data_IF_354458198074
#
_entry.id   IF_354458198074
#
_cell.length_a   1.000
_cell.length_b   1.000
_cell.length_c   1.000
_cell.angle_alpha   90.00
_cell.angle_beta   90.00
_cell.angle_gamma   90.00
#
_symmetry.space_group_name_H-M   'P 1'
#
loop_
_entity.id
_entity.type
_entity.pdbx_description
1 polymer ?
#
# COMPACT_ATOMS: atom_id res chain seq x y z
N UNK A 1 -6.04 13.68 -11.34
CA UNK A 1 -6.65 13.20 -12.57
C UNK A 1 -7.50 12.18 -12.41
N UNK A 2 -8.58 11.89 -12.91
CA UNK A 2 -9.38 10.41 -12.76
C UNK A 2 -9.49 9.77 -14.36
N UNK A 3 -8.92 10.82 -14.89
CA UNK A 3 -8.99 10.12 -16.71
C UNK A 3 -7.93 9.11 -16.88
N UNK A 4 -6.82 8.60 -15.81
CA UNK A 4 -5.56 7.47 -16.68
C UNK A 4 -4.42 8.56 -16.84
N UNK A 5 -4.64 9.90 -17.27
CA UNK A 5 -3.28 10.90 -18.22
C UNK A 5 -1.97 10.55 -16.74
N UNK A 6 -2.44 10.36 -15.75
CA UNK A 6 -1.87 10.52 -14.28
C UNK A 6 -0.33 10.41 -14.37
N UNK A 7 0.25 11.52 -14.77
CA UNK A 7 2.05 11.65 -14.86
C UNK A 7 2.72 12.37 -13.55
N UNK A 8 3.39 11.54 -13.05
CA UNK A 8 4.30 12.50 -12.08
C UNK A 8 5.33 13.37 -12.81
N UNK A 9 5.22 14.51 -12.89
CA UNK A 9 5.82 15.08 -13.25
C UNK A 9 6.99 15.88 -12.38
N UNK A 10 8.25 16.10 -12.49
CA UNK A 10 9.29 16.04 -11.24
C UNK A 10 9.32 17.71 -11.72
N UNK A 11 8.90 18.14 -10.81
CA UNK A 11 9.17 19.98 -10.80
C UNK A 11 10.23 20.07 -10.98
N UNK A 12 10.91 21.00 -12.11
CA UNK A 12 12.70 21.15 -11.67
C UNK A 12 12.62 22.49 -10.38
N UNK A 13 11.82 22.56 -10.28
CA UNK A 13 12.17 23.50 -8.34
C UNK A 13 12.64 22.84 -7.22
N UNK A 14 12.60 21.07 -7.63
CA UNK A 14 13.01 20.70 -5.97
C UNK A 14 14.23 20.65 -6.40
N UNK A 15 15.16 21.33 -7.11
CA UNK A 15 16.34 21.31 -6.79
C UNK A 15 17.11 22.42 -5.64
N UNK A 16 16.38 23.63 -5.26
CA UNK A 16 16.52 24.75 -4.38
C UNK A 16 16.03 24.90 -3.54
N UNK A 17 15.99 23.96 -2.09
CA UNK A 17 15.77 24.30 -0.80
C UNK A 17 16.50 24.02 -0.05
N UNK A 18 17.36 24.80 0.95
CA UNK A 18 18.55 24.88 1.69
C UNK A 18 18.31 23.54 2.14
N UNK A 19 19.88 22.91 2.49
CA UNK A 19 20.48 22.18 2.91
C UNK A 19 20.74 22.31 4.68
N UNK A 20 19.60 22.01 5.44
CA UNK A 20 19.57 22.20 7.16
C UNK A 20 20.18 20.68 7.30
N UNK A 21 21.81 21.18 7.33
CA UNK A 21 22.47 20.10 7.61
C UNK A 21 22.12 19.11 8.81
N UNK A 22 22.13 17.86 8.68
CA UNK A 22 21.86 16.93 9.63
C UNK A 22 21.88 17.47 11.16
N UNK A 23 23.29 18.22 11.20
CA UNK A 23 23.86 18.48 12.67
C UNK A 23 23.17 19.76 13.20
N UNK A 24 22.19 20.43 12.99
CA UNK A 24 21.07 21.47 12.90
C UNK A 24 20.22 20.64 13.80
N UNK A 25 19.78 19.46 13.16
CA UNK A 25 18.20 18.96 13.70
C UNK A 25 18.82 18.13 15.36
N UNK A 26 20.05 17.92 14.87
CA UNK A 26 20.34 17.07 16.82
C UNK A 26 20.73 18.40 17.98
N UNK A 27 21.14 19.38 17.17
CA UNK A 27 21.40 20.15 18.45
C UNK A 27 19.97 20.85 18.68
N UNK A 28 18.53 20.86 17.78
CA UNK A 28 17.67 21.22 18.01
C UNK A 28 17.06 19.94 18.83
N UNK A 29 17.34 18.64 18.89
CA UNK A 29 16.68 17.71 19.84
C UNK A 29 17.46 17.57 21.08
N UNK A 30 18.35 17.62 21.06
CA UNK A 30 19.71 17.57 22.56
C UNK A 30 19.02 18.93 23.36
N UNK A 31 18.27 20.17 23.12
CA UNK A 31 18.48 21.50 23.74
C UNK A 31 16.71 20.92 24.36
N UNK A 32 15.85 20.15 24.06
CA UNK A 32 14.67 19.84 24.72
C UNK A 32 14.37 18.84 26.04
N UNK A 33 15.69 19.04 26.80
CA UNK A 33 15.49 18.64 28.03
C UNK A 33 15.26 16.92 28.62
N UNK A 34 14.46 16.10 27.80
CA UNK A 34 13.68 15.34 28.21
C UNK A 34 14.68 13.82 28.17
N UNK A 35 14.99 13.67 29.04
CA UNK A 35 16.09 12.16 29.52
C UNK A 35 15.64 11.17 28.34
N UNK A 36 15.88 11.06 27.64
CA UNK A 36 15.89 9.72 26.76
C UNK A 36 17.20 8.63 27.00
N UNK A 37 16.02 8.03 26.71
CA UNK A 37 16.99 6.35 27.03
C UNK A 37 17.39 5.89 25.72
N UNK A 38 18.73 5.80 25.87
CA UNK A 38 19.98 6.10 24.82
C UNK A 38 19.87 5.13 24.15
N UNK A 39 19.97 3.82 22.58
CA UNK A 39 19.82 3.09 21.92
C UNK A 39 21.07 2.70 22.29
N UNK A 40 21.37 1.36 22.82
CA UNK A 40 22.46 1.12 23.52
C UNK A 40 22.82 0.21 21.96
N UNK A 41 24.25 1.31 21.21
CA UNK A 41 24.50 0.50 20.20
C UNK A 41 26.10 -0.61 20.38
N UNK A 42 25.86 -1.59 19.45
CA UNK A 42 26.32 -2.51 19.66
C UNK A 42 27.68 -2.15 19.04
N UNK A 43 28.90 -2.94 20.00
CA UNK A 43 30.40 -2.60 19.66
C UNK A 43 30.64 -2.80 18.07
N UNK A 44 29.79 -2.69 17.08
CA UNK A 44 29.58 -3.14 15.68
C UNK A 44 29.09 -2.09 14.60
N UNK A 45 29.72 -1.25 13.73
CA UNK A 45 28.71 -0.24 13.04
C UNK A 45 28.05 -0.89 12.22
N UNK A 46 28.76 -1.71 11.31
CA UNK A 46 27.66 -2.74 10.25
C UNK A 46 26.71 -3.27 11.04
N UNK A 47 26.43 -4.31 12.01
CA UNK A 47 25.40 -4.49 12.95
C UNK A 47 24.62 -3.58 13.22
N UNK A 48 25.30 -2.03 13.43
CA UNK A 48 24.14 -1.11 14.18
C UNK A 48 23.40 -0.69 13.10
N UNK A 49 24.38 -0.40 11.82
CA UNK A 49 24.20 -0.01 10.98
C UNK A 49 22.73 -0.41 10.09
N UNK A 50 22.66 -1.66 9.77
CA UNK A 50 21.50 -3.08 9.31
C UNK A 50 20.44 -2.61 10.45
N UNK A 51 20.52 -2.30 11.67
CA UNK A 51 19.54 -2.82 12.77
C UNK A 51 18.51 -1.28 13.08
N UNK A 52 19.37 -0.29 12.48
CA UNK A 52 18.77 1.20 12.32
C UNK A 52 18.31 1.26 11.13
N UNK A 53 19.08 0.92 10.02
CA UNK A 53 18.57 1.40 8.67
C UNK A 53 16.56 0.43 8.67
N UNK A 54 16.79 -0.95 9.14
CA UNK A 54 15.63 -1.98 9.37
C UNK A 54 14.70 -1.10 9.56
N UNK A 55 14.66 -0.35 11.01
CA UNK A 55 14.07 0.04 11.45
C UNK A 55 13.58 1.82 10.99
N UNK A 56 14.29 2.43 10.37
CA UNK A 56 13.86 3.78 9.72
C UNK A 56 13.12 3.13 8.24
N UNK A 57 13.29 2.00 7.54
CA UNK A 57 12.71 1.25 6.93
C UNK A 57 11.00 1.03 7.09
N UNK A 58 11.11 0.37 8.51
CA UNK A 58 9.93 -0.02 9.74
C UNK A 58 9.01 1.80 9.13
N UNK A 59 9.79 2.68 9.90
CA UNK A 59 8.77 3.91 10.23
C UNK A 59 8.21 4.76 8.31
N UNK A 60 8.73 4.09 7.33
CA UNK A 60 7.56 4.00 6.44
C UNK A 60 6.18 3.65 6.23
N UNK A 61 6.01 3.09 7.30
CA UNK A 61 4.57 2.52 7.22
C UNK A 61 3.36 3.73 7.97
N UNK A 62 4.20 4.72 8.69
CA UNK A 62 3.68 5.78 9.24
C UNK A 62 3.41 6.75 7.92
N UNK A 63 3.53 6.54 7.07
CA UNK A 63 3.24 6.92 6.23
C UNK A 63 1.29 6.57 5.66
N UNK A 64 0.89 5.53 5.89
CA UNK A 64 0.07 4.72 6.32
C UNK A 64 -0.77 4.16 6.72
N UNK A 65 -0.29 3.69 8.14
CA UNK A 65 -0.84 3.66 9.32
C UNK A 65 -0.87 4.61 10.62
N UNK A 66 -1.71 4.48 11.39
CA UNK A 66 -1.98 5.04 12.32
C UNK A 66 -1.08 4.80 13.71
N UNK A 67 -0.81 6.25 14.30
CA UNK A 67 0.06 5.62 15.90
C UNK A 67 0.34 4.43 16.38
N UNK A 68 -1.48 4.41 16.45
CA UNK A 68 -1.46 3.02 17.73
C UNK A 68 -1.48 1.78 16.97
N UNK A 69 -1.56 1.58 15.81
CA UNK A 69 -0.91 0.46 14.79
C UNK A 69 0.11 0.13 14.76
N UNK A 70 1.05 1.24 14.82
CA UNK A 70 2.63 0.78 14.55
C UNK A 70 2.71 0.40 15.78
N UNK A 71 2.45 1.61 16.91
CA UNK A 71 2.90 1.28 18.48
C UNK A 71 2.38 -0.34 18.48
N UNK A 72 1.84 -1.05 18.57
CA UNK A 72 1.25 -2.37 18.33
C UNK A 72 2.11 -3.07 18.11
N UNK A 73 2.55 -2.86 16.41
CA UNK A 73 3.10 -3.97 15.86
C UNK A 73 4.65 -3.71 16.02
N UNK A 74 5.18 -2.50 16.86
CA UNK A 74 6.82 -2.21 16.84
C UNK A 74 7.17 -3.79 17.19
N UNK A 75 6.74 -4.71 18.72
CA UNK A 75 7.38 -6.16 19.27
C UNK A 75 7.54 -6.90 17.90
N UNK A 76 6.51 -6.88 16.84
CA UNK A 76 6.77 -7.95 15.87
C UNK A 76 8.01 -7.28 14.88
N UNK A 77 7.58 -6.02 14.69
CA UNK A 77 8.53 -5.62 13.36
C UNK A 77 9.88 -5.99 14.21
N UNK A 78 10.30 -5.44 15.42
CA UNK A 78 11.63 -6.11 15.71
C UNK A 78 12.22 -7.47 16.18
N UNK A 79 10.81 -8.37 16.44
CA UNK A 79 11.05 -9.59 16.21
C UNK A 79 11.39 -10.16 14.74
N UNK A 80 10.80 -10.04 14.19
CA UNK A 80 10.77 -10.22 12.41
C UNK A 80 12.52 -9.80 11.85
N UNK A 81 13.32 -8.49 12.59
CA UNK A 81 14.87 -8.85 11.96
C UNK A 81 15.05 -10.09 11.79
N UNK A 82 14.53 -11.42 12.67
CA UNK A 82 15.57 -12.39 12.12
C UNK A 82 15.03 -13.18 11.34
N UNK A 83 14.39 -12.71 10.97
CA UNK A 83 13.70 -13.87 9.30
C UNK A 83 14.48 -12.53 8.37
N UNK A 84 14.90 -11.62 8.13
CA UNK A 84 15.32 -11.01 7.39
C UNK A 84 16.89 -11.61 7.39
N UNK A 85 17.82 -10.98 8.45
CA UNK A 85 19.03 -11.00 8.57
C UNK A 85 19.45 -12.31 9.25
N UNK A 86 18.22 -13.44 9.29
CA UNK A 86 19.11 -14.30 10.61
C UNK A 86 19.51 -14.39 11.68
N UNK A 87 19.34 -13.31 12.43
CA UNK A 87 20.53 -12.98 13.93
C UNK A 87 18.86 -12.18 14.13
N UNK A 88 18.53 -12.42 15.95
CA UNK A 88 18.36 -11.42 16.80
C UNK A 88 18.21 -9.98 16.59
N UNK A 89 17.09 -8.85 16.95
CA UNK A 89 16.88 -7.88 16.73
C UNK A 89 18.70 -7.59 17.92
N UNK A 90 19.60 -6.57 17.32
CA UNK A 90 20.75 -6.41 17.89
C UNK A 90 20.64 -5.19 19.19
N UNK A 91 19.58 -4.36 19.03
CA UNK A 91 19.95 -3.27 19.81
C UNK A 91 18.49 -2.87 21.10
N UNK A 92 18.71 -2.79 21.95
CA UNK A 92 17.72 -2.25 23.29
C UNK A 92 16.94 -1.22 22.50
N UNK A 93 15.71 -1.58 22.14
CA UNK A 93 14.86 0.48 22.30
C UNK A 93 13.89 0.09 23.21
N UNK A 94 14.00 1.66 23.65
CA UNK A 94 12.93 2.51 24.08
C UNK A 94 11.86 1.97 23.52
N UNK A 95 10.68 1.66 25.07
CA UNK A 95 9.11 1.56 24.31
C UNK A 95 8.42 2.99 23.47
N UNK A 96 8.41 2.65 22.34
CA UNK A 96 7.78 3.97 21.17
C UNK A 96 6.17 4.27 22.23
N UNK A 97 6.64 5.66 22.50
CA UNK A 97 5.21 6.17 23.00
C UNK A 97 4.39 6.61 21.69
N UNK A 98 2.70 7.19 22.03
CA UNK A 98 1.92 7.05 21.31
C UNK A 98 2.04 8.49 20.67
N UNK A 99 2.49 9.40 21.45
CA UNK A 99 2.77 10.68 21.50
C UNK A 99 3.81 10.87 20.41
N UNK A 100 5.08 10.13 20.01
CA UNK A 100 6.16 10.40 19.85
C UNK A 100 5.98 10.02 18.30
N UNK A 101 5.52 8.82 18.42
CA UNK A 101 4.85 8.33 16.58
C UNK A 101 3.96 9.07 16.19
N UNK A 102 3.09 9.91 17.11
CA UNK A 102 2.16 10.63 17.17
C UNK A 102 2.39 12.30 15.48
N UNK A 103 4.35 12.81 16.80
CA UNK A 103 4.28 13.57 16.26
C UNK A 103 5.27 13.12 14.79
N UNK A 104 6.07 11.98 14.77
CA UNK A 104 6.62 11.83 13.46
C UNK A 104 5.57 11.73 12.39
N UNK A 105 4.15 10.96 12.56
CA UNK A 105 3.18 11.09 11.56
C UNK A 105 2.79 12.34 11.09
N UNK A 106 2.74 13.55 12.29
CA UNK A 106 2.72 15.10 11.57
C UNK A 106 3.50 15.44 10.76
N UNK A 107 4.87 15.33 11.50
CA UNK A 107 5.93 15.74 10.23
C UNK A 107 6.11 15.28 8.95
N UNK A 108 5.48 14.05 8.66
CA UNK A 108 5.52 13.11 7.55
C UNK A 108 4.50 13.44 6.46
N UNK A 109 3.21 13.95 7.68
CA UNK A 109 2.40 14.67 6.52
C UNK A 109 2.42 16.08 6.34
N UNK A 110 3.23 16.99 7.16
CA UNK A 110 3.18 18.33 6.97
C UNK A 110 4.33 19.08 6.11
N UNK A 111 5.26 18.23 6.32
CA UNK A 111 6.57 18.30 5.79
C UNK A 111 6.84 18.05 4.36
N UNK A 112 6.63 18.84 3.40
CA UNK A 112 7.02 18.54 1.91
C UNK A 112 8.61 17.99 1.73
N UNK A 113 9.74 17.95 2.49
CA UNK A 113 11.09 17.92 2.08
C UNK A 113 10.66 16.59 2.47
N UNK A 114 10.04 15.67 3.31
CA UNK A 114 10.17 14.06 3.61
C UNK A 114 9.56 13.34 2.41
N UNK A 115 8.17 14.15 2.01
CA UNK A 115 7.25 13.69 0.97
C UNK A 115 7.97 13.36 -0.44
N UNK A 116 8.37 14.86 -0.39
CA UNK A 116 9.87 14.84 -2.04
C UNK A 116 11.43 14.01 -1.57
N UNK A 117 12.09 13.69 -0.65
CA UNK A 117 12.50 12.88 -0.82
C UNK A 117 12.29 11.06 -0.68
N UNK A 118 10.99 11.05 0.02
CA UNK A 118 10.42 9.45 -0.47
C UNK A 118 9.78 9.33 -1.91
N UNK A 119 9.38 10.35 -2.77
CA UNK A 119 8.89 10.43 -3.85
C UNK A 119 9.98 10.20 -4.52
N UNK A 120 11.14 10.90 -4.59
CA UNK A 120 12.60 10.71 -5.19
C UNK A 120 13.13 9.41 -5.06
N UNK A 121 12.99 8.65 -3.71
CA UNK A 121 13.57 7.31 -4.14
C UNK A 121 13.00 6.52 -4.72
N UNK A 122 11.43 6.62 -4.67
CA UNK A 122 9.93 5.68 -4.89
C UNK A 122 10.55 5.79 -6.65
N UNK A 123 10.32 6.74 -7.17
CA UNK A 123 10.90 7.21 -8.59
C UNK A 123 11.65 6.72 -9.33
N UNK A 124 13.25 6.65 -8.53
CA UNK A 124 14.47 6.44 -8.90
C UNK A 124 14.55 4.59 -8.85
N UNK A 125 14.01 4.27 -7.45
CA UNK A 125 13.67 2.55 -7.54
C UNK A 125 12.81 2.08 -8.80
N UNK A 126 11.53 2.77 -9.18
CA UNK A 126 10.73 1.98 -10.45
C UNK A 126 11.45 1.78 -11.21
N UNK A 127 10.60 1.00 -11.78
CA UNK A 127 10.70 0.01 -13.12
C UNK A 127 12.08 -1.11 -12.88
N UNK A 128 13.05 -0.93 -12.31
CA UNK A 128 14.24 -1.82 -12.55
C UNK A 128 13.64 -2.91 -11.83
N UNK A 129 14.28 -4.37 -11.93
CA UNK A 129 14.18 -5.95 -11.92
C UNK A 129 15.16 -5.93 -10.89
N UNK A 130 16.69 -5.75 -11.01
CA UNK A 130 17.55 -5.59 -10.21
C UNK A 130 17.34 -5.50 -8.74
N UNK A 131 16.88 -4.96 -8.37
CA UNK A 131 16.27 -4.34 -6.90
C UNK A 131 14.94 -4.84 -6.32
N UNK A 132 13.93 -5.62 -7.20
CA UNK A 132 12.59 -5.62 -6.81
C UNK A 132 12.18 -6.72 -5.68
N UNK A 133 12.62 -7.08 -5.44
CA UNK A 133 12.96 -8.04 -3.59
C UNK A 133 12.94 -7.28 -2.89
N UNK A 134 13.95 -6.34 -2.93
CA UNK A 134 14.60 -4.64 -1.57
C UNK A 134 13.38 -4.15 -1.71
N UNK A 135 13.17 -3.36 -2.87
CA UNK A 135 11.81 -1.81 -3.41
C UNK A 135 10.67 -2.86 -2.54
N UNK A 136 10.11 -4.13 -3.02
CA UNK A 136 8.95 -4.77 -2.48
C UNK A 136 8.54 -4.81 -0.87
N UNK A 137 9.82 -4.99 -0.08
CA UNK A 137 10.61 -5.20 1.32
C UNK A 137 10.25 -3.61 1.59
N UNK A 138 11.08 -2.81 0.97
CA UNK A 138 10.83 -1.49 2.25
C UNK A 138 9.87 -0.90 1.67
N UNK A 139 9.04 -0.83 0.74
CA UNK A 139 8.80 0.36 0.15
C UNK A 139 7.09 -0.64 -0.29
N UNK A 140 6.93 -1.03 -0.88
CA UNK A 140 6.20 -1.97 -1.77
C UNK A 140 4.82 -2.20 -0.57
N UNK A 141 5.09 -3.28 0.43
CA UNK A 141 4.59 -3.76 1.43
C UNK A 141 3.94 -2.76 2.42
N UNK A 142 4.53 -1.38 2.64
CA UNK A 142 4.19 -0.50 3.02
C UNK A 142 3.46 0.59 2.84
N UNK A 143 3.71 0.53 1.15
CA UNK A 143 3.15 2.12 0.52
C UNK A 143 2.38 1.88 -0.22
N UNK A 144 2.51 0.32 -0.92
CA UNK A 144 1.83 0.50 -2.34
C UNK A 144 0.13 0.41 -1.96
N UNK A 145 -0.68 0.79 -2.91
CA UNK A 145 -1.99 0.77 -3.23
C UNK A 145 -2.67 1.36 -1.50
N UNK A 146 -1.98 2.30 -0.85
CA UNK A 146 -2.77 2.78 0.17
C UNK A 146 -4.31 3.31 0.33
N UNK A 147 -4.94 2.46 1.17
CA UNK A 147 -6.48 2.80 1.35
C UNK A 147 -6.96 2.33 0.22
N UNK A 148 -6.29 1.59 -1.05
CA UNK A 148 -7.18 1.10 -1.98
C UNK A 148 -7.25 -0.64 -2.16
N UNK A 149 -7.49 -1.30 -0.75
CA UNK A 149 -7.32 -2.63 -0.83
C UNK A 149 -8.29 -2.67 -1.83
N UNK A 150 -9.14 -2.66 -2.37
CA UNK A 150 -10.16 -2.78 -4.13
C UNK A 150 -8.98 -3.57 -4.81
N UNK A 151 -7.55 -2.74 -5.61
CA UNK A 151 -6.62 -3.50 -6.44
C UNK A 151 -6.19 -4.31 -6.12
N UNK A 152 -6.05 -4.83 -4.84
CA UNK A 152 -5.30 -6.10 -4.54
C UNK A 152 -6.27 -7.39 -4.29
N UNK A 153 -7.12 -7.21 -4.14
CA UNK A 153 -8.56 -7.76 -4.03
C UNK A 153 -8.95 -8.64 -5.52
N UNK A 154 -8.98 -7.57 -6.48
CA UNK A 154 -9.86 -7.50 -7.28
C UNK A 154 -8.65 -8.17 -9.06
N UNK A 155 -7.33 -7.83 -8.74
CA UNK A 155 -6.24 -8.67 -9.04
C UNK A 155 -6.17 -9.92 -8.90
N UNK A 156 -6.02 -10.14 -7.59
CA UNK A 156 -6.29 -11.40 -7.26
C UNK A 156 -7.39 -12.41 -7.67
N UNK A 157 -8.64 -11.84 -7.22
CA UNK A 157 -9.86 -12.68 -7.72
C UNK A 157 -9.64 -12.57 -9.87
N UNK A 158 -9.21 -11.80 -9.94
CA UNK A 158 -9.54 -12.06 -11.88
C UNK A 158 -8.26 -13.35 -11.84
N UNK A 159 -7.00 -13.04 -11.23
CA UNK A 159 -5.73 -13.95 -11.53
C UNK A 159 -6.86 -15.36 -10.65
N UNK A 160 -7.42 -15.74 -9.79
CA UNK A 160 -8.04 -17.06 -9.18
C UNK A 160 -9.00 -17.72 -10.21
N UNK A 161 -9.82 -16.69 -10.56
CA UNK A 161 -10.62 -16.74 -11.93
C UNK A 161 -10.05 -17.65 -13.05
N UNK A 162 -9.41 -17.06 -13.50
CA UNK A 162 -8.38 -16.98 -14.68
C UNK A 162 -9.44 -16.13 -15.60
N UNK A 163 -10.06 -15.05 -15.05
CA UNK A 163 -10.79 -14.04 -16.27
C UNK A 163 -10.11 -12.80 -16.46
N UNK A 164 -10.44 -11.82 -17.14
CA UNK A 164 -10.20 -10.57 -18.03
C UNK A 164 -10.51 -9.78 -16.86
N UNK A 165 -9.94 -8.77 -16.48
CA UNK A 165 -10.70 -7.88 -15.98
C UNK A 165 -11.61 -7.52 -16.31
N UNK A 166 -11.98 -7.01 -17.68
CA UNK A 166 -13.32 -6.35 -18.51
C UNK A 166 -14.09 -6.80 -17.80
N UNK A 167 -13.90 -8.09 -17.91
CA UNK A 167 -14.99 -9.42 -17.57
C UNK A 167 -15.99 -8.76 -16.25
N UNK A 168 -15.08 -8.95 -15.21
CA UNK A 168 -15.25 -8.40 -13.89
C UNK A 168 -16.16 -7.45 -13.68
N UNK A 169 -15.48 -6.55 -13.99
CA UNK A 169 -15.97 -5.23 -14.49
C UNK A 169 -17.92 -5.01 -15.17
N UNK A 170 -17.68 -5.66 -16.08
CA UNK A 170 -19.06 -5.60 -17.21
C UNK A 170 -19.98 -6.32 -16.04
N UNK A 171 -19.86 -7.77 -15.57
CA UNK A 171 -21.11 -8.06 -14.29
C UNK A 171 -21.36 -7.23 -13.39
N UNK A 172 -19.78 -6.45 -12.75
CA UNK A 172 -20.43 -5.66 -11.72
C UNK A 172 -20.60 -4.08 -12.43
N UNK A 173 -21.06 -3.85 -13.40
CA UNK A 173 -21.88 -2.69 -14.30
C UNK A 173 -23.16 -2.89 -13.88
N UNK A 174 -23.27 -1.76 -12.31
CA UNK A 174 -24.45 -1.22 -12.24
C UNK A 174 -24.70 -0.26 -11.54
N UNK A 175 -25.81 0.51 -11.60
CA UNK A 175 -25.88 2.19 -11.33
C UNK A 175 -25.15 2.99 -10.55
N UNK A 176 -25.36 1.93 -9.41
CA UNK A 176 -25.08 1.99 -7.78
C UNK A 176 -23.71 2.20 -7.58
N UNK A 177 -22.68 1.46 -8.59
CA UNK A 177 -21.09 1.34 -8.80
C UNK A 177 -20.75 2.25 -9.92
N UNK A 178 -21.27 2.80 -11.11
CA UNK A 178 -21.13 3.61 -12.18
C UNK A 178 -19.79 4.18 -11.65
N UNK A 179 -19.73 4.50 -10.52
CA UNK A 179 -18.02 5.84 -10.14
C UNK A 179 -17.05 4.72 -10.13
N UNK A 180 -17.56 3.74 -9.42
CA UNK A 180 -16.20 3.21 -9.20
C UNK A 180 -16.00 2.09 -10.32
N UNK A 181 -16.57 1.81 -11.21
CA UNK A 181 -16.61 0.93 -12.54
C UNK A 181 -15.36 2.04 -13.38
N UNK A 182 -16.63 3.19 -13.47
CA UNK A 182 -15.41 3.84 -14.40
C UNK A 182 -13.72 4.24 -13.53
N UNK A 183 -13.59 4.60 -12.32
CA UNK A 183 -12.23 4.59 -11.93
C UNK A 183 -11.53 3.73 -11.92
N UNK A 184 -12.28 2.34 -12.35
CA UNK A 184 -11.31 1.46 -12.19
C UNK A 184 -10.57 1.09 -13.30
N UNK A 185 -11.76 1.32 -14.69
CA UNK A 185 -11.44 1.25 -15.84
C UNK A 185 -9.93 2.14 -16.27
N UNK A 186 -10.30 3.10 -15.23
CA UNK A 186 -9.01 4.01 -15.47
C UNK A 186 -8.16 3.83 -15.04
N UNK A 187 -7.71 3.19 -14.00
CA UNK A 187 -6.80 2.09 -12.94
C UNK A 187 -6.20 1.21 -13.43
N UNK A 188 -7.43 0.20 -14.47
CA UNK A 188 -6.39 -0.80 -15.35
C UNK A 188 -5.89 -0.42 -16.26
N UNK A 189 -6.04 0.67 -16.92
CA UNK A 189 -5.35 1.61 -18.21
C UNK A 189 -4.39 1.94 -17.83
N UNK A 190 -3.88 2.92 -16.35
CA UNK A 190 -3.13 3.07 -15.47
C UNK A 190 -1.95 1.56 -15.59
N UNK A 191 -2.69 0.70 -14.63
CA UNK A 191 -1.75 -0.70 -14.76
C UNK A 191 -1.17 -1.01 -15.85
N UNK A 192 -2.05 -1.08 -17.10
CA UNK A 192 -1.63 -2.07 -18.20
C UNK A 192 -0.64 -0.75 -18.97
N UNK A 193 -0.49 0.42 -18.96
CA UNK A 193 0.49 1.30 -20.00
C UNK A 193 1.65 1.06 -19.70
N UNK A 194 2.77 0.99 -20.57
CA UNK A 194 3.86 -0.07 -20.59
C UNK A 194 5.06 1.87 -21.13
N UNK A 195 4.35 2.60 -21.41
CA UNK A 195 4.90 4.06 -21.87
C UNK A 195 5.80 4.44 -20.74
N UNK A 196 7.07 5.44 -21.43
CA UNK A 196 8.24 5.82 -20.60
C UNK A 196 7.35 6.12 -19.28
N UNK A 197 7.20 7.20 -19.26
CA UNK A 197 6.26 8.26 -18.20
C UNK A 197 5.69 7.28 -17.09
N UNK A 198 5.44 5.65 -17.57
CA UNK A 198 4.60 5.05 -16.61
C UNK A 198 5.27 3.92 -16.33
N UNK A 199 6.62 3.14 -16.79
CA UNK A 199 7.47 2.42 -16.30
C UNK A 199 7.86 2.71 -15.36
N UNK A 200 8.10 3.28 -14.54
CA UNK A 200 8.00 3.96 -12.74
C UNK A 200 6.78 2.89 -11.81
N UNK A 201 5.97 3.01 -12.67
CA UNK A 201 4.58 2.39 -11.65
C UNK A 201 4.29 3.22 -10.45
N UNK A 202 4.68 4.20 -10.48
CA UNK A 202 4.10 5.39 -9.65
C UNK A 202 3.13 5.30 -8.68
N UNK A 203 1.64 5.22 -10.01
CA UNK A 203 0.55 5.20 -9.83
C UNK A 203 0.22 4.24 -8.60
N UNK A 204 1.09 3.07 -7.78
CA UNK A 204 0.71 2.24 -6.56
C UNK A 204 1.33 3.05 -5.49
N UNK A 205 1.63 4.36 -5.72
CA UNK A 205 1.47 5.29 -4.10
C UNK A 205 1.01 6.65 -4.87
N UNK A 206 0.34 7.01 -5.88
CA UNK A 206 -0.29 7.77 -5.79
C UNK A 206 -1.41 8.65 -4.61
N UNK A 207 -1.79 8.21 -3.67
CA UNK A 207 -2.38 8.42 -2.56
C UNK A 207 -1.56 8.84 -1.54
N UNK A 208 -0.29 8.65 -1.33
CA UNK A 208 0.53 8.80 -0.50
C UNK A 208 1.06 10.73 -1.02
N UNK A 209 0.52 10.69 -2.26
CA UNK A 209 1.28 12.27 -2.60
C UNK A 209 -0.15 12.88 -3.01
N UNK A 210 -0.84 12.37 -3.15
CA UNK A 210 -2.21 13.07 -3.62
C UNK A 210 -3.74 12.46 -3.24
N UNK A 211 -4.02 12.65 -1.88
CA UNK A 211 -5.54 12.75 -1.42
C UNK A 211 -6.57 12.01 -2.33
N UNK A 212 -7.12 12.47 -3.01
CA UNK A 212 -8.23 12.49 -4.50
C UNK A 212 -7.72 11.53 -5.22
N UNK A 213 -6.40 10.92 -5.30
CA UNK A 213 -6.03 9.93 -6.10
C UNK A 213 -6.89 8.97 -6.37
N UNK A 214 -7.58 8.21 -7.15
CA UNK A 214 -8.98 7.02 -7.01
C UNK A 214 -9.73 7.54 -5.74
N UNK A 215 -10.13 8.60 -5.83
CA UNK A 215 -11.29 8.31 -4.67
C UNK A 215 -11.91 7.70 -4.44
N UNK A 216 -13.15 7.82 -5.53
CA UNK A 216 -13.99 6.86 -5.36
C UNK A 216 -13.59 4.86 -5.31
N UNK A 217 -12.46 4.50 -5.17
CA UNK A 217 -11.84 3.36 -4.98
C UNK A 217 -11.08 3.24 -3.39
N UNK A 218 -10.95 4.21 -3.07
CA UNK A 218 -10.71 4.13 -1.50
C UNK A 218 -12.08 3.40 -0.49
N UNK A 219 -11.30 2.41 0.25
CA UNK A 219 -11.94 1.40 0.86
C UNK A 219 -13.53 2.20 1.73
N UNK A 220 -12.77 3.11 2.23
CA UNK A 220 -13.67 4.33 3.56
C UNK A 220 -15.32 4.69 2.47
N UNK A 221 -14.99 4.65 0.94
CA UNK A 221 -15.84 5.27 0.21
C UNK A 221 -16.71 4.56 -0.62
N UNK A 222 -16.18 3.16 -1.04
CA UNK A 222 -16.54 2.05 -1.23
C UNK A 222 -16.73 0.84 -0.97
N UNK A 223 -17.09 0.30 0.37
CA UNK A 223 -16.88 -0.77 1.55
C UNK A 223 -17.58 -1.68 0.92
N UNK A 224 -18.91 -1.49 0.52
CA UNK A 224 -19.67 -2.32 0.15
C UNK A 224 -19.24 -3.05 -1.13
N UNK A 225 -18.86 -2.18 -1.82
CA UNK A 225 -17.86 -2.69 -3.01
C UNK A 225 -17.05 -3.75 -3.13
N UNK A 226 -15.57 -2.95 -2.09
CA UNK A 226 -14.71 -4.08 -1.75
C UNK A 226 -15.43 -5.62 -0.93
N UNK A 227 -16.27 -5.19 -0.49
CA UNK A 227 -16.78 -6.66 0.55
C UNK A 227 -17.18 -7.82 -0.27
N UNK A 228 -17.99 -7.23 -1.26
CA UNK A 228 -18.50 -8.08 -2.80
C UNK A 228 -17.27 -8.67 -3.23
N UNK A 229 -16.03 -8.22 -3.22
CA UNK A 229 -14.84 -8.16 -4.03
C UNK A 229 -14.23 -9.44 -3.13
N UNK A 230 -14.12 -9.11 -1.64
CA UNK A 230 -13.49 -9.75 -0.84
C UNK A 230 -14.45 -11.43 -0.82
N UNK A 231 -15.47 -11.14 -0.10
CA UNK A 231 -16.45 -12.35 -0.48
C UNK A 231 -16.31 -12.96 -1.42
N UNK A 232 -16.26 -13.05 -2.73
CA UNK A 232 -16.15 -13.42 -4.25
C UNK A 232 -14.70 -14.39 -3.93
N UNK A 233 -13.22 -13.55 -3.62
CA UNK A 233 -12.03 -14.03 -3.40
C UNK A 233 -11.95 -14.99 -2.22
N UNK A 234 -12.57 -14.55 -1.58
CA UNK A 234 -12.52 -15.46 -0.11
C UNK A 234 -13.16 -17.36 -0.75
N UNK A 235 -14.36 -16.55 -0.79
CA UNK A 235 -15.25 -18.00 -1.22
C UNK A 235 -14.54 -19.01 -2.54
N UNK A 236 -13.91 -17.88 -3.68
CA UNK A 236 -12.92 -19.02 -4.53
C UNK A 236 -11.44 -19.70 -4.24
N UNK A 237 -10.92 -18.55 -2.75
CA UNK A 237 -9.71 -19.27 -2.33
C UNK A 237 -9.59 -19.09 -0.72
N UNK A 238 -10.20 -19.68 0.23
CA UNK A 238 -10.56 -19.61 1.21
C UNK A 238 -9.12 -19.91 2.12
N UNK A 239 -8.30 -20.73 1.50
CA UNK A 239 -6.68 -20.73 2.19
C UNK A 239 -5.72 -20.06 1.89
N UNK A 240 -6.11 -19.29 0.97
CA UNK A 240 -5.45 -18.27 0.88
C UNK A 240 -5.38 -16.66 1.40
N UNK A 241 -6.83 -16.92 1.85
CA UNK A 241 -8.04 -15.38 1.78
C UNK A 241 -8.29 -15.83 2.99
N UNK A 242 -7.72 -15.85 4.10
CA UNK A 242 -8.80 -16.08 5.96
C UNK A 242 -8.78 -15.06 6.05
N UNK A 243 -7.94 -14.34 6.01
CA UNK A 243 -8.17 -12.59 6.87
C UNK A 243 -8.68 -11.58 5.40
N UNK A 244 -8.88 -12.21 4.67
CA UNK A 244 -9.61 -10.62 3.70
C UNK A 244 -10.82 -9.88 4.09
N UNK A 245 -11.65 -10.46 4.70
CA UNK A 245 -12.54 -9.87 5.82
C UNK A 245 -12.16 -9.09 6.77
N UNK A 246 -10.82 -9.06 7.26
CA UNK A 246 -10.43 -8.88 8.60
C UNK A 246 -10.11 -6.80 8.37
N UNK A 247 -10.55 -6.69 7.36
CA UNK A 247 -10.39 -5.05 6.44
C UNK A 247 -11.75 -4.01 7.20
N UNK A 248 -10.82 -3.14 8.52
CA UNK A 248 -11.52 -2.21 9.15
C UNK A 248 -12.81 -1.12 8.62
N UNK A 249 -13.02 -1.26 7.52
CA UNK A 249 -13.56 -0.22 7.23
C UNK A 249 -15.19 -1.24 7.08
N UNK A 250 -14.75 -2.77 7.18
CA UNK A 250 -15.75 -3.56 7.29
C UNK A 250 -16.86 -4.01 8.38
N UNK A 251 -16.22 -3.26 9.33
CA UNK A 251 -17.05 -3.21 10.75
C UNK A 251 -18.17 -2.16 10.84
N UNK A 252 -18.33 -1.20 10.04
CA UNK A 252 -19.03 -0.50 9.73
C UNK A 252 -20.66 -0.78 8.86
N UNK A 253 -20.34 -1.82 8.36
CA UNK A 253 -21.21 -2.26 7.39
C UNK A 253 -22.27 -2.98 8.38
N UNK A 254 -23.55 -2.94 8.37
CA UNK A 254 -24.60 -3.62 8.64
C UNK A 254 -24.91 -5.82 8.40
N UNK A 255 -25.44 -5.85 9.52
CA UNK A 255 -24.86 -7.19 8.95
C UNK A 255 -26.22 -7.83 7.62
N UNK A 256 -27.33 -6.91 7.86
CA UNK A 256 -28.20 -7.16 6.33
C UNK A 256 -27.36 -6.45 5.14
N UNK A 257 -26.39 -5.66 4.98
CA UNK A 257 -25.83 -5.16 4.06
C UNK A 257 -24.77 -6.24 3.97
N UNK A 258 -23.67 -6.74 4.36
CA UNK A 258 -23.29 -7.83 4.65
C UNK A 258 -23.58 -9.07 3.98
N UNK A 259 -24.65 -9.83 4.03
CA UNK A 259 -25.62 -10.39 3.48
C UNK A 259 -25.94 -10.11 2.30
N UNK A 260 -26.53 -9.24 1.45
CA UNK A 260 -26.30 -8.83 0.42
C UNK A 260 -25.54 -8.41 -0.72
N UNK A 261 -24.48 -7.79 -0.21
CA UNK A 261 -23.18 -7.86 -0.67
C UNK A 261 -22.34 -9.58 -0.56
N UNK A 262 -22.18 -10.08 -0.11
CA UNK A 262 -22.14 -11.83 0.12
C UNK A 262 -23.04 -11.88 -1.31
N UNK A 263 -24.32 -12.06 -1.18
CA UNK A 263 -24.85 -12.67 -2.37
C UNK A 263 -24.60 -11.96 -3.71
N UNK A 264 -24.82 -11.05 -3.44
CA UNK A 264 -23.72 -10.67 -5.12
C UNK A 264 -22.20 -11.11 -5.00
N UNK A 265 -21.48 -11.18 -4.25
CA UNK A 265 -20.00 -12.00 -4.74
C UNK A 265 -20.82 -13.11 -5.22
N UNK A 266 -21.28 -14.05 -4.55
CA UNK A 266 -22.01 -15.40 -4.89
C UNK A 266 -22.58 -15.21 -6.49
N UNK A 267 -23.34 -14.32 -6.87
CA UNK A 267 -23.74 -13.69 -7.96
C UNK A 267 -22.63 -13.49 -9.10
N UNK A 268 -21.69 -12.70 -8.56
CA UNK A 268 -20.43 -12.31 -9.53
C UNK A 268 -19.58 -14.04 -9.50
N UNK A 269 -19.24 -14.93 -8.88
CA UNK A 269 -18.76 -15.60 -8.99
C UNK A 269 -19.52 -16.98 -9.88
N UNK A 270 -20.86 -16.91 -10.11
CA UNK A 270 -21.45 -17.83 -10.52
C UNK A 270 -22.19 -16.97 -12.36
N UNK A 271 -21.65 -15.72 -12.37
CA UNK A 271 -22.28 -15.27 -13.79
C UNK A 271 -21.00 -15.24 -14.28
N UNK A 272 -19.59 -14.94 -14.06
CA UNK A 272 -18.44 -15.66 -14.43
C UNK A 272 -17.99 -16.70 -15.50
N UNK A 273 -18.42 -17.61 -14.53
CA UNK A 273 -18.32 -19.45 -14.44
C UNK A 273 -19.38 -19.73 -15.71
N UNK A 274 -20.18 -19.10 -15.31
CA UNK A 274 -21.56 -19.49 -16.60
C UNK A 274 -20.94 -18.65 -18.58
N UNK A 275 -20.11 -17.71 -18.07
CA UNK A 275 -19.71 -16.90 -18.99
C UNK A 275 -18.28 -17.71 -19.78
N UNK A 276 -17.66 -17.73 -18.72
CA UNK A 276 -16.31 -18.52 -19.48
C UNK A 276 -16.62 -19.83 -20.00
N UNK A 277 -17.69 -20.78 -19.21
CA UNK A 277 -17.88 -22.38 -19.81
C UNK A 277 -18.29 -22.11 -21.35
N UNK A 278 -19.14 -20.44 -21.40
CA UNK A 278 -19.66 -20.66 -22.59
C UNK A 278 -18.32 -19.70 -23.82
N UNK A 279 -17.22 -19.61 -23.31
CA UNK A 279 -16.34 -18.85 -23.97
C UNK A 279 -15.24 -19.52 -24.43
N UNK A 280 -14.56 -20.03 -25.43
CA UNK A 280 -13.04 -20.32 -25.41
C UNK A 280 -12.09 -19.17 -25.23
N UNK A 281 -11.94 -18.84 -23.90
CA UNK A 281 -11.82 -17.47 -24.03
C UNK A 281 -10.30 -17.85 -23.60
N UNK A 282 -8.81 -16.64 -24.57
CA UNK A 282 -7.60 -17.44 -23.81
C UNK A 282 -6.97 -16.65 -23.10
N UNK A 283 -6.23 -17.38 -22.18
CA UNK A 283 -5.91 -17.08 -20.76
C UNK A 283 -4.97 -16.01 -20.94
N UNK A 284 -5.07 -14.69 -20.54
CA UNK A 284 -4.56 -13.54 -19.76
C UNK A 284 -3.45 -13.93 -18.85
N UNK A 285 -2.11 -13.87 -19.21
CA UNK A 285 -1.02 -14.07 -17.98
C UNK A 285 0.58 -13.65 -18.79
N UNK A 286 0.73 -11.91 -19.02
CA UNK A 286 1.80 -11.46 -18.83
C UNK A 286 1.68 -10.10 -17.59
N UNK A 287 0.96 -9.35 -18.11
CA UNK A 287 0.61 -8.21 -17.57
C UNK A 287 0.46 -7.75 -15.68
N UNK A 288 -0.40 -8.96 -15.36
CA UNK A 288 -0.78 -8.16 -14.28
C UNK A 288 -0.12 -8.60 -13.12
N UNK A 289 1.00 -10.03 -13.41
CA UNK A 289 1.72 -10.48 -12.48
C UNK A 289 2.65 -9.67 -11.83
N UNK A 290 2.92 -8.42 -12.05
CA UNK A 290 3.51 -7.57 -11.93
C UNK A 290 3.26 -5.90 -11.07
N UNK A 291 1.96 -6.07 -11.11
CA UNK A 291 1.05 -5.37 -10.67
C UNK A 291 0.48 -5.52 -8.97
#
# INVERSE_FOLDING_TARGET
>A
PADGSYVFDVDPEIVSEDDSTCDELSERVNSAGRGYEVIRSTNSDDVDAKASSYLAASLLRLFTKSDENYVRAFNHITSNYQNFYGTSFPMTVAQLTIEGIRTLIHLFSHQRILKNTLFKFLYSNGGSTKAEGMRKFLFDLHLANTGMHFVSIFIRLCSKMNCPPGLVLTILDAPEYERQVNCMLSMLHLITRTDEGHQKKMWKYGRIFNDAFMAPLQTKACSGFVYTLACALKKESSQSNQNILNIAQFSDLSDDRKRIYEAMGEGLLRSIRSITASADAPPIFSILRNA
#
